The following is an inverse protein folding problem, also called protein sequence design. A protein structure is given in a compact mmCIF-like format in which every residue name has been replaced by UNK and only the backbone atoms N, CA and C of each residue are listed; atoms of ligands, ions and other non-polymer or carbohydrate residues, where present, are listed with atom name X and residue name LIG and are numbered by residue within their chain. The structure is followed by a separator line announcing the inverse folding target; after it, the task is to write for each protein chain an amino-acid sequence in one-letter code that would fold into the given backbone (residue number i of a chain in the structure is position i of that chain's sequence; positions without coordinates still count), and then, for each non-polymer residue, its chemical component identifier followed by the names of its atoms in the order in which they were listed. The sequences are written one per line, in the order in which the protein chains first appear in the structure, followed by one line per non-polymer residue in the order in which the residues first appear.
data_IF_774051853794
#
_entry.id   IF_774051853794
#
_cell.length_a   1.000
_cell.length_b   1.000
_cell.length_c   1.000
_cell.angle_alpha   90.00
_cell.angle_beta   90.00
_cell.angle_gamma   90.00
#
_symmetry.space_group_name_H-M   'P 1'
#
loop_
_entity.id
_entity.type
_entity.pdbx_description
1 polymer ?
#
# COMPACT_ATOMS: atom_id res chain seq x y z
N UNK A 1 -24.76 3.70 -75.08
CA UNK A 1 -24.00 2.44 -74.73
C UNK A 1 -23.24 3.59 -73.44
N UNK A 2 -23.11 3.09 -72.26
CA UNK A 2 -23.00 3.25 -71.27
C UNK A 2 -21.90 4.08 -70.35
N UNK A 3 -22.34 5.05 -69.30
CA UNK A 3 -21.57 4.73 -67.96
C UNK A 3 -21.74 5.40 -66.88
N UNK A 4 -22.55 5.61 -65.87
CA UNK A 4 -21.86 6.06 -64.61
C UNK A 4 -21.87 7.52 -64.15
N UNK A 5 -23.44 8.20 -63.74
CA UNK A 5 -23.17 9.37 -62.93
C UNK A 5 -23.39 8.39 -61.45
N UNK A 6 -22.73 9.06 -60.97
CA UNK A 6 -22.39 8.51 -59.52
C UNK A 6 -23.32 9.29 -58.28
N UNK A 7 -24.28 8.87 -57.58
CA UNK A 7 -25.03 9.49 -56.84
C UNK A 7 -24.04 9.48 -55.77
N UNK A 8 -23.54 10.54 -54.78
CA UNK A 8 -23.40 11.64 -53.77
C UNK A 8 -24.18 10.51 -52.47
N UNK A 9 -23.83 9.27 -51.56
CA UNK A 9 -24.72 9.58 -50.82
C UNK A 9 -24.76 10.16 -49.57
N UNK A 10 -25.63 11.07 -49.16
CA UNK A 10 -26.03 11.56 -47.70
C UNK A 10 -25.62 10.58 -46.38
N UNK A 11 -24.40 11.53 -45.94
CA UNK A 11 -23.97 11.10 -44.67
C UNK A 11 -25.38 11.15 -43.51
N UNK A 12 -24.78 10.12 -42.58
CA UNK A 12 -26.28 9.90 -41.54
C UNK A 12 -25.38 8.43 -40.74
N UNK A 13 -24.05 8.95 -39.62
CA UNK A 13 -23.82 8.25 -38.88
C UNK A 13 -24.50 8.87 -37.31
N UNK A 14 -24.91 8.12 -36.41
CA UNK A 14 -25.76 8.06 -35.57
C UNK A 14 -24.38 8.31 -34.60
N UNK A 15 -24.90 9.47 -33.71
CA UNK A 15 -24.09 10.06 -32.56
C UNK A 15 -24.87 9.06 -31.31
N UNK A 16 -24.20 8.05 -31.10
CA UNK A 16 -24.98 7.15 -29.89
C UNK A 16 -23.28 7.76 -28.70
N UNK A 17 -23.87 9.15 -28.04
CA UNK A 17 -22.89 9.21 -26.67
C UNK A 17 -24.00 7.84 -25.67
N UNK A 18 -22.86 7.48 -24.88
CA UNK A 18 -23.39 6.81 -24.07
C UNK A 18 -22.20 6.49 -22.93
N UNK A 19 -22.12 7.31 -22.07
CA UNK A 19 -20.62 7.92 -20.63
C UNK A 19 -20.84 5.89 -20.26
N UNK A 20 -20.14 5.60 -20.33
CA UNK A 20 -19.89 4.34 -19.32
C UNK A 20 -19.50 5.16 -18.09
N UNK A 21 -19.87 5.42 -17.27
CA UNK A 21 -19.05 5.87 -16.11
C UNK A 21 -19.75 4.89 -15.22
N UNK A 22 -18.36 3.76 -15.39
CA UNK A 22 -18.55 2.84 -13.91
C UNK A 22 -18.33 3.56 -12.92
N UNK A 23 -19.10 3.63 -11.87
CA UNK A 23 -19.50 4.21 -10.89
C UNK A 23 -17.75 3.91 -10.16
N UNK A 24 -16.79 4.48 -9.90
CA UNK A 24 -15.79 3.77 -9.21
C UNK A 24 -16.20 3.97 -8.06
N UNK A 25 -15.94 2.54 -7.42
CA UNK A 25 -16.42 1.83 -6.02
C UNK A 25 -15.07 2.91 -5.03
N UNK A 26 -15.89 3.30 -4.40
CA UNK A 26 -14.77 4.35 -3.68
C UNK A 26 -14.18 3.22 -2.82
N UNK A 27 -12.17 3.42 -3.21
CA UNK A 27 -11.05 3.27 -2.84
C UNK A 27 -10.50 3.47 -1.79
N UNK A 28 -10.35 2.80 -0.61
CA UNK A 28 -10.24 2.86 0.67
C UNK A 28 -8.46 3.98 0.35
N UNK A 29 -8.79 5.07 0.71
CA UNK A 29 -7.14 5.73 0.72
C UNK A 29 -6.21 5.83 1.76
N UNK A 30 -5.06 5.59 1.54
CA UNK A 30 -3.75 5.82 2.85
C UNK A 30 -3.24 6.37 2.17
N UNK A 31 -2.53 7.37 3.69
CA UNK A 31 -1.34 8.09 3.40
C UNK A 31 -0.22 7.41 3.35
N UNK A 32 0.67 7.82 3.00
CA UNK A 32 2.34 6.67 2.94
C UNK A 32 2.62 7.99 2.80
N UNK A 33 4.20 8.09 3.63
CA UNK A 33 5.16 8.74 3.61
C UNK A 33 5.90 7.92 2.52
N UNK A 34 6.93 9.09 1.68
CA UNK A 34 7.77 8.66 0.97
C UNK A 34 8.87 7.96 1.07
N UNK A 35 9.29 8.15 2.65
CA UNK A 35 10.17 7.92 2.99
C UNK A 35 10.21 6.17 3.51
N UNK A 36 8.96 6.04 3.92
CA UNK A 36 8.37 4.77 3.92
C UNK A 36 8.60 3.84 2.61
N UNK A 37 7.93 4.21 1.49
CA UNK A 37 8.01 3.82 0.17
C UNK A 37 9.85 3.60 -0.42
N UNK A 38 10.45 4.39 -0.09
CA UNK A 38 11.55 4.41 -0.57
C UNK A 38 12.55 3.20 0.17
N UNK A 39 11.96 3.45 1.33
CA UNK A 39 12.97 2.10 2.09
C UNK A 39 12.49 0.54 1.65
N UNK A 40 11.02 0.51 1.58
CA UNK A 40 10.76 -0.51 1.15
C UNK A 40 11.18 -1.00 -0.17
N UNK A 41 11.61 -0.43 -1.51
CA UNK A 41 11.83 -0.41 -2.30
C UNK A 41 13.41 -0.54 -2.63
N UNK A 42 14.27 -0.01 -1.91
CA UNK A 42 15.59 -0.19 -1.79
C UNK A 42 15.66 -1.41 -0.94
N UNK A 43 15.13 -1.71 0.20
CA UNK A 43 15.13 -2.98 0.47
C UNK A 43 14.91 -4.07 -0.09
N UNK A 44 13.73 -4.38 -1.25
CA UNK A 44 13.61 -5.03 -2.03
C UNK A 44 14.38 -5.26 -3.20
N UNK A 45 15.47 -4.01 -3.61
CA UNK A 45 15.83 -4.55 -4.59
C UNK A 45 17.35 -5.24 -3.93
N UNK A 46 18.04 -4.54 -2.93
CA UNK A 46 19.10 -4.82 -1.86
C UNK A 46 18.86 -6.79 -1.93
N UNK A 47 17.90 -7.07 -1.73
CA UNK A 47 17.35 -8.61 -1.22
C UNK A 47 16.83 -9.22 -2.08
N UNK A 48 16.95 -8.63 -3.41
CA UNK A 48 16.69 -9.63 -4.93
C UNK A 48 17.74 -10.43 -5.22
N UNK A 49 17.12 -12.10 -5.45
CA UNK A 49 16.21 -12.56 -5.65
C UNK A 49 15.43 -13.06 -4.75
N UNK A 50 15.67 -12.99 -3.41
CA UNK A 50 14.68 -12.94 -2.35
C UNK A 50 13.69 -12.24 -1.82
N UNK A 51 13.04 -12.81 -1.10
CA UNK A 51 11.81 -11.93 -0.77
C UNK A 51 12.35 -11.57 0.61
N UNK A 52 12.00 -9.95 0.55
CA UNK A 52 12.07 -9.51 2.41
C UNK A 52 11.22 -8.43 2.81
N UNK A 53 11.42 -8.38 4.07
CA UNK A 53 9.79 -7.57 4.44
C UNK A 53 9.82 -7.28 6.01
N UNK A 54 8.83 -7.04 6.31
CA UNK A 54 8.75 -6.34 7.84
C UNK A 54 7.65 -5.87 8.23
N UNK A 55 7.84 -4.66 9.02
CA UNK A 55 6.07 -4.01 9.53
C UNK A 55 6.06 -2.73 8.84
N UNK A 56 4.94 -2.11 8.83
CA UNK A 56 4.07 -0.89 8.52
C UNK A 56 3.82 -0.41 9.81
N UNK A 57 4.18 1.02 10.32
CA UNK A 57 4.05 1.89 11.00
C UNK A 57 3.91 3.34 10.40
N UNK A 58 2.77 3.44 11.46
CA UNK A 58 2.54 5.01 11.75
C UNK A 58 0.93 5.45 12.13
N UNK A 59 0.03 6.29 12.12
CA UNK A 59 -0.91 6.97 12.52
C UNK A 59 -2.58 6.57 12.23
N UNK A 60 -3.18 6.42 13.06
CA UNK A 60 -4.67 5.78 12.62
C UNK A 60 -4.98 7.73 12.90
N UNK A 61 -5.64 7.94 11.65
CA UNK A 61 -6.29 9.62 11.76
C UNK A 61 -8.06 9.26 12.06
N UNK A 62 -8.50 10.54 11.84
CA UNK A 62 -9.89 10.34 11.69
C UNK A 62 -10.39 10.45 10.48
N UNK A 63 -9.40 10.52 9.38
CA UNK A 63 -9.78 10.43 7.81
C UNK A 63 -8.98 9.28 7.45
N UNK A 64 -7.96 8.91 7.39
CA UNK A 64 -7.14 7.74 6.62
C UNK A 64 -5.86 7.57 7.17
N UNK A 65 -5.92 6.19 7.24
CA UNK A 65 -4.69 6.30 8.02
C UNK A 65 -3.22 6.16 7.47
N UNK A 66 -2.21 6.63 8.40
CA UNK A 66 -0.80 7.40 7.75
C UNK A 66 0.39 6.21 7.96
N UNK A 67 1.04 5.84 7.18
CA UNK A 67 1.86 4.80 6.88
C UNK A 67 3.07 5.76 7.40
N UNK A 68 3.99 5.81 8.18
CA UNK A 68 4.88 7.24 8.34
C UNK A 68 6.52 6.16 8.21
N UNK A 69 5.74 4.78 8.44
CA UNK A 69 7.14 3.90 8.79
C UNK A 69 7.41 2.86 8.06
N UNK A 70 7.93 2.20 7.17
CA UNK A 70 8.32 0.87 6.96
C UNK A 70 9.75 0.57 7.64
N UNK A 71 9.72 -0.53 8.42
CA UNK A 71 10.69 -1.29 8.90
C UNK A 71 10.92 -2.58 8.20
N UNK A 72 12.19 -2.95 7.39
CA UNK A 72 12.76 -4.28 7.48
C UNK A 72 13.25 -4.53 8.36
N UNK A 73 12.41 -6.05 8.28
CA UNK A 73 12.60 -7.11 9.19
C UNK A 73 13.91 -8.37 9.00
N UNK A 74 14.80 -8.45 9.09
CA UNK A 74 15.79 -9.40 8.58
C UNK A 74 15.46 -10.60 8.83
N UNK A 75 15.56 -11.54 8.51
CA UNK A 75 15.56 -13.44 8.77
C UNK A 75 15.45 -14.11 8.24
N UNK A 76 16.00 -15.48 8.53
CA UNK A 76 16.62 -16.95 7.61
C UNK A 76 15.64 -17.33 7.27
N UNK A 77 14.11 -17.17 7.61
CA UNK A 77 13.06 -18.14 6.90
C UNK A 77 12.47 -16.87 6.17
N UNK A 78 13.14 -16.94 4.75
CA UNK A 78 12.69 -16.09 3.61
C UNK A 78 13.52 -17.13 2.46
N UNK A 79 12.54 -17.09 1.22
CA UNK A 79 12.97 -17.38 -0.08
C UNK A 79 13.02 -16.81 -1.09
N UNK A 80 12.89 -17.40 -2.41
CA UNK A 80 11.82 -16.91 -3.68
C UNK A 80 10.93 -16.45 -3.40
N UNK A 81 9.97 -17.15 -3.14
CA UNK A 81 8.28 -17.50 -2.75
C UNK A 81 7.72 -17.21 -1.59
N UNK A 82 8.42 -17.07 -0.43
CA UNK A 82 8.71 -16.93 0.91
C UNK A 82 8.72 -16.09 1.67
N UNK A 83 8.44 -15.44 3.01
CA UNK A 83 8.99 -14.48 3.72
C UNK A 83 8.31 -14.85 5.27
N UNK A 84 8.74 -15.04 6.25
CA UNK A 84 8.41 -14.69 7.95
C UNK A 84 8.68 -14.56 8.40
N UNK A 85 8.15 -12.79 9.19
CA UNK A 85 8.09 -12.56 10.14
C UNK A 85 8.30 -13.18 11.50
N UNK A 86 9.68 -12.97 12.13
CA UNK A 86 10.15 -13.76 12.72
C UNK A 86 9.00 -13.70 14.64
N UNK A 87 8.33 -14.54 15.75
CA UNK A 87 7.77 -13.87 16.18
C UNK A 87 8.28 -12.87 17.85
N UNK A 88 6.83 -12.28 17.94
CA UNK A 88 7.27 -11.20 19.06
C UNK A 88 8.09 -9.53 17.97
N UNK A 89 8.52 -9.81 16.78
CA UNK A 89 9.42 -8.81 16.60
C UNK A 89 8.81 -7.42 16.58
N UNK A 90 7.21 -7.70 15.76
CA UNK A 90 6.42 -6.31 15.49
C UNK A 90 6.10 -5.93 16.50
N UNK A 91 5.99 -6.97 18.03
CA UNK A 91 5.57 -5.98 19.32
C UNK A 91 6.84 -5.13 19.79
N UNK A 92 8.16 -6.03 19.99
CA UNK A 92 9.20 -4.75 19.94
C UNK A 92 9.33 -3.36 19.45
N UNK A 93 9.65 -3.59 18.25
CA UNK A 93 9.89 -2.64 16.90
C UNK A 93 9.19 -1.64 17.08
N UNK A 94 7.39 -1.74 17.44
CA UNK A 94 6.52 -0.93 17.72
C UNK A 94 6.58 -0.10 18.82
N UNK A 95 7.09 -0.74 20.28
CA UNK A 95 7.70 -0.30 21.36
C UNK A 95 8.62 1.12 21.14
N UNK A 96 9.58 0.28 20.59
CA UNK A 96 10.44 1.18 20.17
C UNK A 96 10.17 2.56 19.90
N UNK A 97 9.50 2.21 18.45
CA UNK A 97 9.22 3.36 17.82
C UNK A 97 8.05 4.31 18.28
N UNK A 98 7.43 3.70 19.21
CA UNK A 98 6.14 4.39 20.32
C UNK A 98 7.31 5.32 21.12
N UNK A 99 8.35 4.90 21.78
CA UNK A 99 9.33 5.40 22.88
C UNK A 99 9.56 6.73 22.51
N UNK A 100 9.37 7.01 21.14
CA UNK A 100 10.06 8.08 20.02
C UNK A 100 8.84 9.00 19.62
N UNK A 101 7.66 8.29 19.58
CA UNK A 101 6.65 9.16 18.83
C UNK A 101 5.61 8.53 19.59
N UNK A 102 4.87 8.74 20.66
CA UNK A 102 3.57 7.95 21.45
C UNK A 102 2.56 7.89 20.23
N UNK A 103 2.44 8.76 19.44
CA UNK A 103 1.59 8.57 18.16
C UNK A 103 1.49 7.01 17.01
N UNK A 104 2.42 6.48 17.42
CA UNK A 104 2.66 5.31 16.58
C UNK A 104 2.17 4.29 16.74
N UNK A 105 1.69 3.35 15.89
CA UNK A 105 0.93 2.18 15.83
C UNK A 105 1.58 1.35 15.05
N UNK A 106 1.44 -0.23 15.51
CA UNK A 106 1.48 -0.93 13.98
C UNK A 106 0.23 -0.75 13.10
N UNK A 107 0.72 -1.24 11.52
CA UNK A 107 -0.55 -0.60 10.69
C UNK A 107 -0.82 -2.19 10.09
N UNK A 108 0.06 -2.84 10.00
CA UNK A 108 0.12 -3.86 9.18
C UNK A 108 1.62 -4.15 8.45
N UNK A 109 1.92 -4.82 7.75
CA UNK A 109 3.03 -5.93 7.09
C UNK A 109 3.33 -5.60 5.72
N UNK A 110 4.59 -5.75 5.38
CA UNK A 110 5.03 -5.72 3.88
C UNK A 110 6.00 -6.40 3.63
N UNK A 111 5.69 -6.78 2.26
CA UNK A 111 7.22 -7.90 1.77
C UNK A 111 7.06 -7.62 0.40
N UNK A 112 8.32 -7.99 -0.35
CA UNK A 112 8.58 -7.66 -1.39
C UNK A 112 9.02 -9.19 -2.50
N UNK A 113 7.98 -9.55 -3.11
CA UNK A 113 7.59 -10.58 -4.39
C UNK A 113 8.80 -10.23 -5.43
N UNK A 114 9.79 -11.01 -5.45
CA UNK A 114 10.77 -10.63 -6.65
C UNK A 114 10.52 -11.44 -8.09
N UNK A 115 9.13 -11.69 -8.22
CA UNK A 115 8.09 -11.74 -9.29
C UNK A 115 7.39 -10.71 -9.67
N UNK A 116 6.80 -10.37 -10.65
CA UNK A 116 5.73 -9.76 -10.53
C UNK A 116 4.58 -10.38 -10.66
N UNK A 117 4.17 -10.61 -9.38
CA UNK A 117 2.69 -11.28 -9.25
C UNK A 117 2.17 -10.84 -7.49
N UNK A 118 0.80 -11.06 -8.25
CA UNK A 118 0.29 -10.04 -6.86
C UNK A 118 0.47 -11.17 -5.15
N UNK A 119 -0.36 -10.33 -4.10
CA UNK A 119 -0.44 -11.29 -2.86
C UNK A 119 -0.94 -12.41 -3.41
N UNK A 120 -0.25 -13.40 -2.64
CA UNK A 120 -0.50 -15.35 -2.35
C UNK A 120 -1.91 -15.32 -1.88
N UNK A 121 -2.75 -16.14 -1.73
CA UNK A 121 -3.54 -16.95 -1.27
C UNK A 121 -3.04 -16.87 0.34
N UNK A 122 -2.10 -17.14 0.63
CA UNK A 122 -1.29 -17.07 2.12
C UNK A 122 -1.46 -15.44 2.79
N UNK A 123 -0.80 -14.60 1.60
CA UNK A 123 -0.87 -13.27 2.09
C UNK A 123 -1.81 -12.93 2.42
N UNK A 124 -2.95 -12.95 1.79
CA UNK A 124 -3.98 -12.41 1.92
C UNK A 124 -4.75 -13.05 2.88
N UNK A 125 -4.93 -14.50 3.38
CA UNK A 125 -4.83 -15.22 4.03
C UNK A 125 -4.84 -14.48 5.82
N UNK A 126 -3.70 -14.59 5.77
CA UNK A 126 -2.28 -14.14 6.93
C UNK A 126 -3.03 -12.96 7.38
N UNK A 127 -3.37 -11.62 6.50
CA UNK A 127 -3.95 -10.44 6.88
C UNK A 127 -5.13 -10.52 7.49
N UNK A 128 -6.38 -11.54 6.85
CA UNK A 128 -7.59 -11.10 7.68
C UNK A 128 -7.20 -12.11 8.47
N UNK A 129 -6.50 -12.75 8.89
CA UNK A 129 -6.34 -13.76 10.18
C UNK A 129 -6.12 -12.30 11.24
N UNK A 130 -5.25 -11.96 11.14
CA UNK A 130 -4.27 -10.63 11.56
C UNK A 130 -5.37 -9.64 11.72
N UNK A 131 -6.48 -9.36 11.22
CA UNK A 131 -7.24 -7.94 11.68
C UNK A 131 -8.23 -8.25 12.33
N UNK A 132 -8.75 -9.74 11.89
CA UNK A 132 -9.82 -10.12 13.09
C UNK A 132 -9.03 -10.91 14.20
N UNK A 133 -8.25 -11.39 14.53
CA UNK A 133 -7.73 -11.75 15.70
C UNK A 133 -7.35 -10.04 16.67
N UNK A 134 -6.69 -9.17 16.07
CA UNK A 134 -6.45 -8.02 16.52
C UNK A 134 -7.55 -7.18 16.78
N UNK A 135 -9.16 -7.40 15.92
CA UNK A 135 -9.50 -6.45 15.86
C UNK A 135 -9.63 -4.92 15.49
N UNK A 136 -8.34 -4.84 14.46
CA UNK A 136 -8.30 -3.40 14.00
C UNK A 136 -8.02 -3.77 12.30
N UNK A 137 -7.74 -3.02 11.75
CA UNK A 137 -8.08 -3.08 10.18
C UNK A 137 -6.08 -3.16 10.03
N UNK A 138 -5.98 -3.73 9.13
CA UNK A 138 -4.43 -4.58 8.79
C UNK A 138 -4.55 -4.14 7.50
N UNK A 139 -3.39 -3.74 7.10
CA UNK A 139 -2.51 -3.77 6.06
C UNK A 139 -1.62 -4.60 5.38
N UNK A 140 -2.05 -4.49 3.83
CA UNK A 140 -0.91 -5.52 3.17
C UNK A 140 -0.08 -4.93 2.39
N UNK A 141 1.16 -4.46 2.36
CA UNK A 141 1.97 -3.65 1.22
C UNK A 141 2.96 -4.78 0.74
N UNK A 142 1.99 -5.11 -0.82
CA UNK A 142 3.37 -5.78 -1.63
C UNK A 142 4.16 -5.10 -2.88
N UNK A 143 5.42 -5.54 -2.30
CA UNK A 143 6.57 -4.70 -3.18
C UNK A 143 6.72 -5.65 -4.69
N UNK A 144 6.16 -5.73 -5.71
CA UNK A 144 6.77 -6.66 -6.61
C UNK A 144 7.30 -6.15 -7.75
N UNK A 145 8.00 -6.94 -8.01
CA UNK A 145 9.28 -6.76 -9.22
C UNK A 145 8.75 -6.86 -10.88
N UNK A 146 8.74 -5.19 -11.43
CA UNK A 146 8.26 -5.35 -12.70
C UNK A 146 9.39 -4.59 -13.60
N UNK A 147 10.16 -5.52 -14.50
CA UNK A 147 10.98 -4.97 -15.07
C UNK A 147 12.35 -5.01 -14.17
N UNK A 148 13.06 -4.00 -13.90
CA UNK A 148 13.89 -3.64 -12.38
C UNK A 148 13.54 -2.76 -11.66
N UNK A 149 12.04 -2.88 -11.77
CA UNK A 149 11.54 -1.72 -10.41
C UNK A 149 10.57 -2.63 -9.70
N UNK A 150 10.34 -1.89 -8.44
CA UNK A 150 9.25 -2.48 -7.68
C UNK A 150 8.02 -1.99 -7.66
N UNK A 151 7.17 -2.23 -8.01
CA UNK A 151 5.94 -1.62 -8.13
C UNK A 151 5.05 -1.88 -6.78
N UNK A 152 4.32 -0.83 -6.18
CA UNK A 152 4.02 -1.31 -4.73
C UNK A 152 2.32 -1.22 -5.14
N UNK A 153 1.93 -2.45 -4.37
CA UNK A 153 0.13 -2.47 -3.57
C UNK A 153 0.10 -2.73 -2.69
N UNK A 154 -1.12 -1.69 -2.13
CA UNK A 154 -1.72 -1.98 -0.80
C UNK A 154 -3.42 -2.31 -0.77
N UNK A 155 -3.35 -2.80 0.35
CA UNK A 155 -4.94 -3.72 0.50
C UNK A 155 -4.54 -3.58 2.08
N UNK A 156 -6.02 -3.54 2.56
CA UNK A 156 -6.34 -3.37 4.25
C UNK A 156 -7.41 -4.20 3.95
N UNK A 157 -6.98 -4.86 5.45
CA UNK A 157 -8.15 -5.61 5.81
C UNK A 157 -8.91 -5.42 6.72
N UNK A 158 -10.28 -5.32 7.11
CA UNK A 158 -11.62 -4.75 8.11
C UNK A 158 -11.98 -5.80 8.15
N UNK A 159 -12.11 -6.30 9.37
CA UNK A 159 -12.59 -8.18 9.53
C UNK A 159 -11.94 -9.15 8.54
N UNK A 160 -13.36 -9.43 7.75
CA UNK A 160 -12.93 -10.71 6.96
C UNK A 160 -12.75 -10.10 5.33
N UNK A 161 -12.83 -8.35 5.00
CA UNK A 161 -12.72 -7.93 3.74
C UNK A 161 -11.74 -7.06 3.47
N UNK A 162 -10.54 -8.34 2.68
CA UNK A 162 -9.41 -7.05 2.75
C UNK A 162 -9.81 -6.76 1.05
N UNK A 163 -9.40 -5.24 0.58
CA UNK A 163 -9.88 -4.47 -0.08
C UNK A 163 -8.42 -3.90 -0.69
N UNK A 164 -7.67 -3.85 -2.06
CA UNK A 164 -6.97 -2.82 -2.33
C UNK A 164 -7.45 -1.22 -2.04
N UNK A 165 -6.31 -0.69 -1.90
CA UNK A 165 -6.15 0.70 -1.38
C UNK A 165 -5.43 1.59 -2.65
N UNK A 166 -6.03 2.95 -2.65
CA UNK A 166 -5.39 4.50 -2.73
C UNK A 166 -4.25 4.59 -2.45
N UNK A 167 -3.10 4.53 -2.59
CA UNK A 167 -1.83 5.50 -2.13
C UNK A 167 -2.02 7.09 -2.14
N UNK A 168 -2.08 7.97 -1.00
CA UNK A 168 -2.19 9.37 -0.87
C UNK A 168 -0.65 9.32 -0.68
N UNK A 169 0.23 10.21 -0.98
CA UNK A 169 1.65 10.71 -0.47
C UNK A 169 1.73 11.93 -0.12
N UNK A 170 1.98 11.81 1.19
CA UNK A 170 1.90 13.02 2.51
C UNK A 170 2.82 13.25 3.18
N UNK A 171 4.21 12.83 2.49
CA UNK A 171 5.31 13.15 3.65
C UNK A 171 5.63 12.60 5.03
N UNK A 172 6.86 12.53 5.96
CA UNK A 172 6.61 12.29 6.76
C UNK A 172 5.93 12.43 7.74
N UNK A 173 5.59 12.41 9.09
CA UNK A 173 4.88 12.66 10.21
C UNK A 173 5.18 13.92 10.49
N UNK A 174 4.83 14.88 11.09
CA UNK A 174 5.66 16.26 11.14
C UNK A 174 5.76 16.03 12.68
N UNK A 175 7.32 16.49 13.47
CA UNK A 175 7.47 16.60 14.43
C UNK A 175 6.71 17.30 15.20
N UNK A 176 6.17 17.25 16.27
CA UNK A 176 5.76 18.36 17.16
C UNK A 176 6.73 19.05 17.56
N UNK A 177 6.75 20.30 17.04
CA UNK A 177 7.47 21.77 17.37
C UNK A 177 7.05 22.30 18.68
N UNK A 178 8.11 22.13 19.69
CA UNK A 178 7.50 22.64 21.33
C UNK A 178 7.36 24.30 20.80
N UNK A 179 6.49 24.67 20.33
CA UNK A 179 6.48 26.16 20.36
C UNK A 179 5.74 26.32 21.64
N UNK A 180 6.37 26.74 22.60
CA UNK A 180 7.04 27.30 23.83
C UNK A 180 5.98 28.67 23.68
N UNK A 181 4.62 28.40 23.81
CA UNK A 181 3.69 29.60 24.42
C UNK A 181 4.17 30.27 25.61
N UNK A 182 5.10 31.24 25.20
CA UNK A 182 5.00 32.42 25.92
C UNK A 182 4.43 33.23 25.99
N UNK A 183 3.06 33.11 26.38
CA UNK A 183 2.27 34.41 27.57
C UNK A 183 3.51 35.40 28.16
N UNK A 184 3.95 36.42 27.38
CA UNK A 184 3.88 37.43 27.53
C UNK A 184 2.74 38.23 28.34
N UNK A 185 2.63 38.48 29.30
CA UNK A 185 2.18 39.01 30.16
C UNK A 185 2.46 40.78 30.49
#
# INVERSE_FOLDING_TARGET
MPHHLTREAASRSRGQTAGSGSARVPSTRVHVSESALDRIRAAAILSHPLETGGILVGVHTSQHPWVTHAVEVRTVERGHTAYRLPAGVTRRTVRQLRDLDPRVGYLGDWHSHPMDVPASATDRLTTVTTAVRTMQPTMLLIARRVEDKYAINLHMARGVKLRKCDIILAGDLPTHSTESYHTHG
#
